data_IF_096719711285
#
_entry.id   IF_096719711285
#
_cell.length_a   1.000
_cell.length_b   1.000
_cell.length_c   1.000
_cell.angle_alpha   90.00
_cell.angle_beta   90.00
_cell.angle_gamma   90.00
#
_symmetry.space_group_name_H-M   'P 1'
#
loop_
_entity.id
_entity.type
_entity.pdbx_description
1 polymer ?
#
# COMPACT_ATOMS: atom_id res chain seq x y z
N UNK A 1 -37.99 -0.20 -16.75
CA UNK A 1 -38.36 0.27 -15.18
C UNK A 1 -37.60 -1.06 -15.25
N UNK A 2 -36.32 -0.70 -14.69
CA UNK A 2 -35.16 -1.62 -13.52
C UNK A 2 -36.18 -1.89 -12.32
N UNK A 3 -35.52 -3.36 -12.23
CA UNK A 3 -36.54 -3.76 -10.83
C UNK A 3 -35.83 -2.65 -9.54
N UNK A 4 -35.34 -2.19 -9.45
CA UNK A 4 -34.94 -0.91 -8.62
C UNK A 4 -35.90 0.37 -8.39
N UNK A 5 -36.49 0.79 -9.80
CA UNK A 5 -36.85 2.15 -9.70
C UNK A 5 -38.41 1.25 -9.14
N UNK A 6 -38.80 0.45 -9.48
CA UNK A 6 -40.34 -0.34 -9.03
C UNK A 6 -39.78 -0.24 -7.66
N UNK A 7 -38.75 -1.07 -6.72
CA UNK A 7 -39.00 -0.74 -5.22
C UNK A 7 -38.97 0.32 -4.80
N UNK A 8 -38.25 1.29 -5.20
CA UNK A 8 -38.24 2.96 -4.44
C UNK A 8 -39.84 3.35 -4.75
N UNK A 9 -40.61 3.17 -5.98
CA UNK A 9 -42.07 3.69 -5.83
C UNK A 9 -43.06 2.89 -5.36
N UNK A 10 -42.96 1.50 -4.64
CA UNK A 10 -43.42 0.42 -4.06
C UNK A 10 -43.40 1.09 -2.29
N UNK A 11 -42.44 1.41 -2.09
CA UNK A 11 -41.76 1.95 -0.70
C UNK A 11 -42.32 3.00 -0.46
N UNK A 12 -42.21 4.37 -1.45
CA UNK A 12 -43.30 5.63 -1.79
C UNK A 12 -44.63 5.25 -1.12
N UNK A 13 -45.50 4.15 -2.06
CA UNK A 13 -46.50 4.05 -1.72
C UNK A 13 -47.09 3.28 -0.98
N UNK A 14 -46.48 2.32 -0.13
CA UNK A 14 -46.68 1.83 1.38
C UNK A 14 -46.62 3.05 2.67
N UNK A 15 -45.68 4.25 2.35
CA UNK A 15 -45.55 5.00 3.00
C UNK A 15 -47.02 6.22 2.83
N UNK A 16 -47.40 6.18 1.70
CA UNK A 16 -48.54 7.00 1.44
C UNK A 16 -49.57 6.42 1.97
N UNK A 17 -50.33 5.19 2.73
CA UNK A 17 -51.45 4.63 2.57
C UNK A 17 -50.64 4.01 4.69
N UNK A 18 -49.67 3.54 4.82
CA UNK A 18 -49.43 3.67 6.28
C UNK A 18 -48.90 4.54 7.05
N UNK A 19 -48.33 5.24 6.52
CA UNK A 19 -47.47 6.29 6.74
C UNK A 19 -46.27 5.56 8.54
N UNK A 20 -46.79 6.20 9.49
CA UNK A 20 -45.91 5.70 10.94
C UNK A 20 -46.72 4.50 11.37
N UNK A 21 -47.90 3.77 10.92
CA UNK A 21 -47.92 2.57 11.22
C UNK A 21 -47.20 1.49 10.19
N UNK A 22 -46.82 1.61 9.16
CA UNK A 22 -45.36 0.71 8.53
C UNK A 22 -44.43 0.38 9.59
N UNK A 23 -45.05 -0.95 9.37
CA UNK A 23 -43.09 -2.08 10.43
C UNK A 23 -42.07 -1.75 9.74
N UNK A 24 -41.37 -1.11 10.44
CA UNK A 24 -40.24 -0.95 9.76
C UNK A 24 -39.05 -1.37 10.64
N UNK A 25 -38.57 -2.67 10.80
CA UNK A 25 -37.28 -3.52 11.15
C UNK A 25 -36.40 -3.41 10.49
N UNK A 26 -35.30 -3.76 11.49
CA UNK A 26 -33.80 -3.62 11.11
C UNK A 26 -33.42 -4.55 9.64
N UNK A 27 -33.87 -5.68 9.86
CA UNK A 27 -34.14 -6.42 8.88
C UNK A 27 -34.73 -5.82 6.80
N UNK A 28 -35.74 -4.99 7.11
CA UNK A 28 -36.37 -4.10 5.78
C UNK A 28 -35.28 -2.57 5.90
N UNK A 29 -34.71 -2.19 6.98
CA UNK A 29 -33.62 -1.22 6.94
C UNK A 29 -32.29 -1.95 6.07
N UNK A 30 -32.07 -3.10 6.53
CA UNK A 30 -30.89 -4.10 6.04
C UNK A 30 -30.94 -4.44 4.35
N UNK A 31 -32.09 -4.95 4.09
CA UNK A 31 -32.48 -4.89 2.82
C UNK A 31 -32.68 -3.84 1.76
N UNK A 32 -33.31 -2.59 2.06
CA UNK A 32 -32.79 -1.53 1.76
C UNK A 32 -31.23 -1.44 1.36
N UNK A 33 -30.51 -1.18 2.36
CA UNK A 33 -28.87 -1.20 2.57
C UNK A 33 -28.10 -2.12 1.61
N UNK A 34 -28.38 -3.44 1.35
CA UNK A 34 -28.20 -4.30 0.63
C UNK A 34 -28.86 -3.87 -1.08
N UNK A 35 -29.82 -3.22 -1.34
CA UNK A 35 -30.41 -2.64 -2.47
C UNK A 35 -29.02 -1.67 -3.41
N UNK A 36 -28.65 -2.80 -4.52
CA UNK A 36 -27.69 -2.13 -5.56
C UNK A 36 -27.77 -1.16 -6.30
N UNK A 37 -27.07 0.14 -6.84
CA UNK A 37 -27.75 0.93 -7.63
C UNK A 37 -28.21 1.99 -6.74
N UNK A 38 -28.71 3.02 -7.52
CA UNK A 38 -29.36 4.14 -7.00
C UNK A 38 -30.53 4.18 -5.91
N UNK A 39 -31.37 2.96 -6.23
CA UNK A 39 -32.70 2.73 -5.75
C UNK A 39 -32.59 2.66 -4.30
N UNK A 40 -31.24 1.53 -3.43
CA UNK A 40 -30.78 1.48 -2.60
C UNK A 40 -30.93 2.67 -1.56
N UNK A 41 -30.33 3.55 -2.09
CA UNK A 41 -30.19 4.87 -1.65
C UNK A 41 -31.22 5.98 -1.62
N UNK A 42 -32.30 5.70 -2.63
CA UNK A 42 -33.40 6.59 -2.50
C UNK A 42 -34.61 5.82 -1.46
N UNK A 43 -34.16 4.65 -1.15
CA UNK A 43 -35.13 4.24 -0.05
C UNK A 43 -35.17 3.87 1.26
N UNK A 44 -32.89 4.34 1.39
CA UNK A 44 -32.73 4.77 2.65
C UNK A 44 -33.19 6.25 3.15
N UNK A 45 -33.28 6.90 2.17
CA UNK A 45 -33.61 8.53 2.33
C UNK A 45 -35.06 8.09 2.44
N UNK A 46 -35.66 7.70 1.84
CA UNK A 46 -37.28 7.81 2.05
C UNK A 46 -37.72 7.18 3.72
N UNK A 47 -37.04 6.10 4.08
CA UNK A 47 -36.94 5.75 5.46
C UNK A 47 -36.21 6.49 6.27
N UNK A 48 -35.26 7.40 6.14
CA UNK A 48 -35.05 8.30 7.32
C UNK A 48 -35.66 9.62 6.88
N UNK A 49 -36.39 9.97 6.18
CA UNK A 49 -37.01 10.99 6.05
C UNK A 49 -38.64 10.96 6.63
N UNK A 50 -39.26 9.84 6.96
CA UNK A 50 -40.08 9.29 7.60
C UNK A 50 -39.73 8.79 9.02
N UNK A 51 -38.76 8.16 9.47
CA UNK A 51 -38.14 7.42 10.89
C UNK A 51 -37.58 8.64 12.00
N UNK A 52 -36.69 9.12 10.98
CA UNK A 52 -35.81 9.98 12.08
C UNK A 52 -34.52 9.10 12.52
N UNK A 53 -34.11 9.17 13.86
CA UNK A 53 -33.45 8.69 14.64
C UNK A 53 -34.26 7.18 15.29
N UNK A 54 -35.90 7.41 15.18
CA UNK A 54 -36.13 5.93 15.44
C UNK A 54 -36.30 4.45 14.16
N UNK A 55 -35.23 5.07 13.43
CA UNK A 55 -34.77 3.82 12.38
C UNK A 55 -33.72 3.35 12.82
N UNK A 56 -34.01 1.71 12.92
CA UNK A 56 -33.38 0.67 13.31
C UNK A 56 -32.63 0.77 12.59
N UNK A 57 -31.26 1.53 13.19
CA UNK A 57 -29.37 1.44 12.54
C UNK A 57 -28.83 1.24 13.55
N UNK A 58 -28.43 -0.19 12.66
CA UNK A 58 -27.45 -0.56 14.17
C UNK A 58 -25.93 -1.14 13.35
N UNK A 59 -24.56 -1.81 14.24
CA UNK A 59 -23.92 -1.90 13.26
C UNK A 59 -23.65 -2.86 12.40
N UNK A 60 -24.94 -3.54 12.03
CA UNK A 60 -25.45 -5.11 11.38
C UNK A 60 -25.76 -3.88 9.90
N UNK A 61 -26.23 -3.12 10.12
CA UNK A 61 -26.96 -2.46 8.91
C UNK A 61 -25.55 -1.64 8.32
N UNK A 62 -24.74 -1.07 8.88
CA UNK A 62 -23.58 -0.56 8.75
C UNK A 62 -22.68 -1.66 7.91
N UNK A 63 -22.60 -2.59 8.26
CA UNK A 63 -21.82 -3.93 7.31
C UNK A 63 -22.78 -4.25 6.65
N UNK A 64 -23.98 -4.67 6.50
CA UNK A 64 -24.72 -4.43 5.22
C UNK A 64 -24.52 -3.04 4.39
N UNK A 65 -23.93 -1.87 4.63
CA UNK A 65 -23.83 -1.21 3.06
C UNK A 65 -22.56 -0.92 3.09
N UNK A 66 -21.09 -1.72 3.49
CA UNK A 66 -20.20 -2.20 3.30
C UNK A 66 -19.99 -3.25 2.35
N UNK A 67 -21.11 -4.14 2.21
CA UNK A 67 -21.04 -5.72 1.71
C UNK A 67 -21.82 -5.17 0.34
N UNK A 68 -22.06 -4.14 -0.02
CA UNK A 68 -23.32 -4.00 -0.49
C UNK A 68 -22.20 -3.41 -2.43
N UNK A 69 -21.27 -4.97 -2.68
CA UNK A 69 -20.78 -4.79 -4.11
C UNK A 69 -21.78 -4.76 -5.45
N UNK A 70 -22.54 -3.54 -5.61
CA UNK A 70 -22.49 -3.32 -6.76
C UNK A 70 -21.61 -3.58 -7.79
N UNK A 71 -22.05 -4.55 -8.72
CA UNK A 71 -21.03 -4.91 -9.96
C UNK A 71 -21.45 -3.99 -11.28
N UNK A 72 -20.02 -3.44 -11.71
CA UNK A 72 -20.09 -2.35 -12.47
C UNK A 72 -18.73 -1.03 -12.24
N UNK A 73 -18.23 -0.17 -13.27
CA UNK A 73 -17.06 0.34 -13.05
C UNK A 73 -17.96 1.91 -12.95
N UNK A 74 -19.22 1.91 -12.48
CA UNK A 74 -19.75 3.03 -12.54
C UNK A 74 -20.72 3.25 -11.37
N UNK A 75 -20.95 2.40 -10.79
CA UNK A 75 -21.69 1.89 -9.77
C UNK A 75 -21.23 2.05 -8.08
N UNK A 76 -20.34 2.84 -8.19
CA UNK A 76 -19.69 3.07 -6.99
C UNK A 76 -19.88 4.23 -6.05
N UNK A 77 -20.99 4.69 -6.76
CA UNK A 77 -21.11 6.06 -5.98
C UNK A 77 -22.62 5.77 -5.07
N UNK A 78 -22.82 4.41 -5.77
CA UNK A 78 -24.43 4.33 -4.75
C UNK A 78 -24.34 3.89 -3.28
N UNK A 79 -23.37 2.78 -3.34
CA UNK A 79 -23.30 2.45 -1.74
C UNK A 79 -22.18 3.79 -0.73
N UNK A 80 -21.35 4.10 -1.67
CA UNK A 80 -20.90 5.58 -0.78
C UNK A 80 -22.11 6.45 -0.55
N UNK A 81 -23.00 6.76 -0.98
CA UNK A 81 -24.20 7.80 -0.93
C UNK A 81 -25.19 6.95 0.47
N UNK A 82 -25.75 5.49 0.73
CA UNK A 82 -26.30 5.10 1.58
C UNK A 82 -25.07 5.26 2.82
N UNK A 83 -24.25 5.24 2.89
CA UNK A 83 -23.36 5.83 4.23
C UNK A 83 -23.28 7.06 4.47
N UNK A 84 -23.20 8.03 3.43
CA UNK A 84 -23.58 9.07 3.76
C UNK A 84 -24.57 9.62 3.77
N UNK A 85 -25.98 9.57 3.96
CA UNK A 85 -26.93 9.47 4.04
C UNK A 85 -27.47 8.79 5.22
N UNK A 86 -26.71 8.11 5.89
CA UNK A 86 -26.42 7.33 7.52
C UNK A 86 -25.89 8.65 8.12
N UNK A 87 -24.48 9.04 7.83
CA UNK A 87 -24.13 10.04 8.52
C UNK A 87 -24.56 11.28 8.63
N UNK A 88 -25.05 11.58 7.55
CA UNK A 88 -25.93 12.80 7.40
C UNK A 88 -27.04 12.31 8.88
N UNK A 89 -27.52 11.68 8.80
CA UNK A 89 -28.83 11.65 10.01
C UNK A 89 -28.33 11.37 11.47
N UNK A 90 -27.41 10.68 11.50
CA UNK A 90 -26.84 10.02 12.56
C UNK A 90 -25.66 10.71 13.17
N UNK A 91 -24.98 11.00 11.77
CA UNK A 91 -23.58 12.15 12.75
C UNK A 91 -22.71 11.08 13.58
N UNK A 92 -21.87 11.45 14.43
CA UNK A 92 -21.18 10.47 15.57
C UNK A 92 -21.86 9.11 16.14
N UNK A 93 -23.36 8.96 16.28
CA UNK A 93 -24.23 8.35 16.84
C UNK A 93 -24.26 7.41 15.63
N UNK A 94 -23.60 7.16 14.77
CA UNK A 94 -23.66 5.78 14.11
C UNK A 94 -22.76 5.01 14.37
N UNK A 95 -23.48 3.80 14.74
CA UNK A 95 -22.59 2.36 15.25
C UNK A 95 -21.29 2.21 13.96
N UNK A 96 -20.32 2.50 14.54
CA UNK A 96 -19.06 2.11 13.61
C UNK A 96 -18.33 1.37 14.51
N UNK A 97 -17.73 0.37 14.05
CA UNK A 97 -16.92 -0.54 15.66
C UNK A 97 -15.29 -0.62 14.40
N UNK A 98 -14.92 -1.72 15.26
CA UNK A 98 -13.52 -1.75 14.81
C UNK A 98 -13.88 -2.92 13.93
N UNK A 99 -15.01 -3.72 13.70
CA UNK A 99 -15.13 -4.69 12.69
C UNK A 99 -15.12 -4.05 11.45
N UNK A 100 -16.66 -2.99 11.44
CA UNK A 100 -16.79 -2.13 10.07
C UNK A 100 -15.35 -1.72 9.58
N UNK A 101 -14.44 -0.78 10.22
CA UNK A 101 -13.48 -0.52 9.84
C UNK A 101 -12.29 -1.45 9.18
N UNK A 102 -12.19 -2.77 9.81
CA UNK A 102 -11.32 -3.82 9.37
C UNK A 102 -12.24 -4.08 8.33
N UNK A 103 -13.53 -4.61 8.08
CA UNK A 103 -14.17 -4.63 6.92
C UNK A 103 -14.09 -3.73 5.95
N UNK A 104 -14.34 -2.38 5.74
CA UNK A 104 -13.59 -1.55 4.80
C UNK A 104 -12.18 -1.98 4.41
N UNK A 105 -11.33 -1.91 5.18
CA UNK A 105 -9.92 -2.13 4.71
C UNK A 105 -9.99 -3.30 3.61
N UNK A 106 -10.53 -4.07 4.18
CA UNK A 106 -10.85 -5.12 2.95
C UNK A 106 -11.61 -5.12 1.83
N UNK A 107 -12.58 -4.41 1.60
CA UNK A 107 -13.27 -4.15 0.51
C UNK A 107 -12.28 -3.93 -1.16
N UNK A 108 -12.56 -5.19 -1.63
CA UNK A 108 -11.53 -4.41 -3.08
C UNK A 108 -11.72 -3.22 -3.54
N UNK A 109 -10.76 -2.69 -4.12
CA UNK A 109 -10.89 -1.30 -4.88
C UNK A 109 -10.78 -0.23 -4.03
N UNK A 110 -11.38 1.06 -4.44
CA UNK A 110 -11.03 2.06 -4.19
C UNK A 110 -12.20 2.36 -3.12
N UNK A 111 -13.65 1.33 -2.85
CA UNK A 111 -14.81 1.99 -2.79
C UNK A 111 -14.70 2.04 -0.74
N UNK A 112 -13.78 1.06 -0.25
CA UNK A 112 -13.33 0.79 1.35
C UNK A 112 -12.84 1.61 1.65
N UNK A 113 -11.84 2.59 0.95
CA UNK A 113 -11.43 3.57 1.07
C UNK A 113 -11.90 4.87 0.89
N UNK A 114 -12.76 5.32 0.12
CA UNK A 114 -13.36 6.40 0.46
C UNK A 114 -14.92 6.59 1.35
N UNK A 115 -14.86 5.31 2.02
CA UNK A 115 -16.07 5.09 3.00
C UNK A 115 -15.02 5.37 4.70
N UNK A 116 -14.20 5.11 4.46
CA UNK A 116 -13.20 5.19 5.73
C UNK A 116 -12.89 7.10 4.95
N UNK A 117 -12.52 7.74 4.55
CA UNK A 117 -12.42 9.17 4.22
C UNK A 117 -14.06 9.84 4.49
N UNK A 118 -14.85 9.07 3.94
CA UNK A 118 -16.34 9.79 4.56
C UNK A 118 -16.53 9.62 6.25
N UNK A 119 -16.17 8.72 6.51
CA UNK A 119 -15.75 8.77 8.14
C UNK A 119 -15.27 9.51 8.53
N UNK A 120 -14.15 10.03 8.53
CA UNK A 120 -13.18 10.63 9.02
C UNK A 120 -13.60 12.30 8.60
N UNK A 121 -14.64 12.58 7.23
CA UNK A 121 -14.76 14.18 7.59
C UNK A 121 -16.01 13.92 8.27
N UNK A 122 -17.09 13.07 8.81
CA UNK A 122 -17.79 13.30 9.40
C UNK A 122 -17.66 13.62 11.39
N UNK A 123 -16.39 13.13 11.23
CA UNK A 123 -15.41 13.12 12.96
C UNK A 123 -16.14 12.34 13.52
N UNK A 124 -16.63 10.72 13.04
CA UNK A 124 -17.35 10.13 13.38
C UNK A 124 -15.97 9.38 14.97
N UNK A 125 -16.25 9.69 16.26
CA UNK A 125 -15.00 9.38 17.51
C UNK A 125 -14.37 7.92 16.61
N UNK A 126 -13.18 8.76 16.63
CA UNK A 126 -11.88 7.31 16.31
C UNK A 126 -11.77 6.36 16.53
N UNK A 127 -12.87 5.05 16.50
CA UNK A 127 -12.42 3.85 16.54
C UNK A 127 -11.31 3.50 16.76
N UNK A 128 -10.14 2.63 17.63
CA UNK A 128 -9.08 2.30 17.88
C UNK A 128 -8.45 1.64 16.24
N UNK A 129 -7.52 2.46 15.53
CA UNK A 129 -7.39 2.08 14.50
C UNK A 129 -6.05 1.30 14.86
N UNK A 130 -5.81 -0.66 14.81
CA UNK A 130 -5.10 -1.67 15.73
C UNK A 130 -3.99 -1.40 14.27
N UNK A 131 -2.89 -1.85 15.26
CA UNK A 131 -2.19 -2.85 14.37
C UNK A 131 -2.25 -3.88 13.09
N UNK A 132 -3.22 -4.82 13.08
CA UNK A 132 -3.45 -5.72 12.65
C UNK A 132 -4.18 -5.02 11.30
N UNK A 133 -4.93 -3.96 11.35
CA UNK A 133 -5.74 -2.98 10.31
C UNK A 133 -4.49 -2.08 9.93
N UNK A 134 -3.21 -1.54 10.39
CA UNK A 134 -2.56 -1.43 9.01
C UNK A 134 -1.92 -2.24 8.34
N UNK A 135 -1.15 -3.22 8.85
CA UNK A 135 -0.35 -4.52 8.27
C UNK A 135 -1.71 -4.71 7.17
N UNK A 136 -2.95 -4.63 7.30
CA UNK A 136 -3.98 -5.27 6.22
C UNK A 136 -4.10 -4.57 5.21
N UNK A 137 -3.79 -3.16 5.58
CA UNK A 137 -4.08 -2.27 4.34
C UNK A 137 -2.43 -2.16 3.69
N UNK A 138 -1.94 -1.99 4.79
CA UNK A 138 -0.27 -1.85 3.56
C UNK A 138 0.02 -3.32 2.82
N UNK A 139 -0.57 -4.62 3.00
CA UNK A 139 -0.86 -6.12 2.22
C UNK A 139 -1.71 -5.74 1.48
N UNK A 140 -2.38 -5.11 1.32
CA UNK A 140 -3.89 -4.62 0.07
C UNK A 140 -3.67 -5.07 -1.20
N UNK A 141 -3.89 -6.02 -1.80
CA UNK A 141 -3.65 -6.68 -3.42
C UNK A 141 -4.70 -6.20 -4.65
N UNK A 142 -3.77 -5.23 -5.27
CA UNK A 142 -4.61 -4.57 -6.19
C UNK A 142 -4.52 -2.86 -6.51
N UNK A 143 -3.27 -2.66 -5.38
CA UNK A 143 -2.87 -1.26 -6.22
C UNK A 143 -3.73 0.12 -5.08
N UNK A 144 -4.21 -0.59 -4.17
CA UNK A 144 -5.29 0.41 -3.47
C UNK A 144 -4.82 0.38 -2.44
N UNK A 145 -3.85 -0.50 -1.96
CA UNK A 145 -3.04 -0.46 -0.35
C UNK A 145 -2.61 1.13 0.36
N UNK A 146 -1.84 1.28 -0.46
CA UNK A 146 -1.71 2.84 -0.63
C UNK A 146 -2.52 3.65 0.05
N UNK A 147 -3.85 4.10 -0.56
CA UNK A 147 -5.16 4.39 -0.97
C UNK A 147 -5.66 4.02 0.77
N UNK A 148 -5.93 2.88 1.02
CA UNK A 148 -6.04 2.54 2.28
C UNK A 148 -5.54 3.06 3.69
N UNK A 149 -3.98 3.17 3.37
CA UNK A 149 -3.49 3.77 4.44
C UNK A 149 -3.37 5.19 4.84
N UNK A 150 -3.77 5.66 3.58
CA UNK A 150 -4.25 7.25 3.34
C UNK A 150 -5.51 7.37 3.75
N UNK A 151 -6.46 6.64 3.79
CA UNK A 151 -8.00 6.65 4.72
C UNK A 151 -7.59 6.65 5.89
N UNK A 152 -6.82 5.43 6.40
CA UNK A 152 -6.80 5.44 8.05
C UNK A 152 -5.76 6.59 8.83
N UNK A 153 -4.50 7.08 7.81
CA UNK A 153 -4.29 8.44 8.31
C UNK A 153 -5.13 9.63 8.54
N UNK A 154 -6.06 9.94 7.33
CA UNK A 154 -7.57 10.69 7.46
C UNK A 154 -8.12 10.72 9.08
N UNK A 155 -8.36 9.29 9.12
CA UNK A 155 -9.75 8.88 9.67
C UNK A 155 -8.97 8.72 11.33
N UNK A 156 -7.55 8.73 11.52
CA UNK A 156 -7.12 8.38 12.93
C UNK A 156 -5.86 8.97 13.24
N UNK A 157 -5.33 10.22 12.15
CA UNK A 157 -4.37 11.07 12.14
C UNK A 157 -2.56 10.33 12.50
N UNK A 158 -1.59 11.40 12.72
CA UNK A 158 -0.50 10.62 13.55
C UNK A 158 -0.58 10.00 14.16
N UNK A 159 -1.88 9.47 15.30
CA UNK A 159 -2.11 8.59 16.20
C UNK A 159 -1.65 6.64 15.60
N UNK A 160 -1.61 6.48 14.38
CA UNK A 160 -2.12 5.13 13.78
C UNK A 160 -1.09 4.60 14.41
N UNK A 161 -0.87 3.37 14.88
CA UNK A 161 -0.05 2.47 15.51
C UNK A 161 1.33 2.04 14.47
N UNK A 162 1.97 2.71 14.20
CA UNK A 162 3.36 2.03 13.02
C UNK A 162 4.74 1.72 14.03
N UNK A 163 4.06 0.62 14.00
CA UNK A 163 5.63 -0.57 14.50
C UNK A 163 6.42 -0.42 13.83
N UNK A 164 7.77 -0.97 14.27
CA UNK A 164 8.85 -2.07 13.33
C UNK A 164 8.47 -2.89 12.43
N UNK A 165 7.28 -3.95 12.91
CA UNK A 165 6.81 -4.79 11.99
C UNK A 165 5.28 -4.13 11.17
N UNK A 166 5.05 -3.29 11.38
CA UNK A 166 4.15 -2.59 10.65
C UNK A 166 4.95 -2.29 9.30
N UNK A 167 6.37 -1.61 9.46
CA UNK A 167 6.78 -1.11 8.48
C UNK A 167 7.64 -2.51 7.67
N UNK A 168 8.04 -3.29 8.30
CA UNK A 168 8.42 -4.39 8.01
C UNK A 168 7.64 -5.22 7.16
N UNK A 169 6.42 -5.26 7.26
CA UNK A 169 5.18 -6.01 6.12
C UNK A 169 4.86 -5.09 5.40
N UNK A 170 5.11 -3.71 5.20
CA UNK A 170 5.18 -3.02 4.46
C UNK A 170 6.48 -3.30 3.05
N UNK A 171 7.65 -3.03 3.80
CA UNK A 171 8.57 -3.26 2.85
C UNK A 171 8.68 -4.21 2.05
N UNK A 172 8.11 -6.03 2.95
CA UNK A 172 8.24 -6.89 2.23
C UNK A 172 6.65 -7.22 1.25
N UNK A 173 6.06 -6.39 1.43
CA UNK A 173 5.03 -6.30 0.13
C UNK A 173 5.41 -5.50 -1.17
N UNK A 174 6.06 -6.75 -2.28
CA UNK A 174 6.12 -6.70 -3.90
C UNK A 174 5.23 -5.58 -4.38
N UNK A 175 4.34 -4.67 -3.89
CA UNK A 175 3.78 -4.22 -4.83
C UNK A 175 4.48 -2.84 -5.23
N UNK A 176 3.59 -2.14 -5.98
CA UNK A 176 4.06 -1.13 -6.61
C UNK A 176 4.05 0.19 -5.91
N UNK A 177 3.25 0.32 -4.54
CA UNK A 177 3.31 1.51 -3.87
C UNK A 177 3.50 1.39 -2.84
N UNK A 178 4.59 0.26 -2.50
CA UNK A 178 5.23 0.46 -1.34
C UNK A 178 6.16 1.66 -0.47
N UNK A 179 6.99 2.76 -1.62
CA UNK A 179 7.15 3.65 -1.62
C UNK A 179 6.03 4.56 -1.07
N UNK A 180 4.64 4.66 -1.64
CA UNK A 180 3.53 5.79 -1.07
C UNK A 180 3.15 5.13 0.24
N UNK A 181 3.44 3.74 0.98
CA UNK A 181 2.76 3.55 1.95
C UNK A 181 3.71 3.84 3.07
N UNK A 182 5.15 4.05 2.65
CA UNK A 182 6.05 4.20 3.49
C UNK A 182 6.13 6.17 3.61
N UNK A 183 5.90 6.85 2.64
CA UNK A 183 5.37 8.14 3.06
C UNK A 183 4.48 8.36 4.11
N UNK A 184 3.40 7.63 3.94
CA UNK A 184 2.02 7.97 4.72
C UNK A 184 2.41 7.71 6.01
N UNK A 185 3.51 7.10 6.41
CA UNK A 185 4.03 5.85 7.74
C UNK A 185 4.61 7.59 8.85
N UNK A 186 5.55 7.45 7.91
CA UNK A 186 6.06 9.03 8.31
C UNK A 186 5.63 10.60 8.29
N UNK A 187 4.44 10.74 7.73
CA UNK A 187 3.73 11.79 7.86
C UNK A 187 3.09 12.36 9.24
N UNK A 188 3.78 13.23 9.82
CA UNK A 188 3.82 13.51 10.95
C UNK A 188 4.44 12.82 11.84
N UNK A 189 5.55 11.85 11.39
CA UNK A 189 6.09 10.86 12.92
C UNK A 189 7.37 11.53 12.36
N UNK A 190 8.44 12.16 11.41
CA UNK A 190 9.80 12.74 11.41
C UNK A 190 10.45 11.57 11.39
N UNK A 191 12.01 11.62 11.46
CA UNK A 191 12.56 10.45 11.53
C UNK A 191 12.78 10.08 12.61
N UNK A 192 11.42 9.63 13.43
CA UNK A 192 11.58 8.44 14.41
C UNK A 192 10.99 6.96 14.26
N UNK A 193 10.73 6.62 13.03
CA UNK A 193 10.67 5.22 12.59
C UNK A 193 12.21 4.57 12.76
N UNK A 194 11.38 3.54 13.43
CA UNK A 194 12.59 2.41 13.48
C UNK A 194 13.39 1.90 12.42
N UNK A 195 13.95 2.02 11.97
CA UNK A 195 14.38 1.22 10.63
C UNK A 195 15.82 0.06 10.72
N UNK A 196 15.65 -0.92 11.02
CA UNK A 196 16.64 -1.84 11.08
C UNK A 196 17.40 -2.20 9.97
N UNK A 197 18.74 -2.43 9.40
CA UNK A 197 19.47 -3.06 8.59
C UNK A 197 18.57 -4.09 7.88
N UNK A 198 18.02 -4.99 8.27
CA UNK A 198 17.19 -6.43 7.91
C UNK A 198 16.40 -5.71 7.12
N UNK A 199 15.96 -4.46 7.18
CA UNK A 199 14.72 -3.94 6.59
C UNK A 199 15.16 -3.28 5.39
N UNK A 200 16.67 -2.58 5.88
CA UNK A 200 16.76 -1.59 4.39
C UNK A 200 17.01 -3.11 3.40
N UNK A 201 18.16 -4.20 3.63
CA UNK A 201 18.11 -5.13 3.13
C UNK A 201 16.85 -5.85 2.63
N UNK A 202 15.81 -5.70 2.99
CA UNK A 202 14.42 -6.23 2.55
C UNK A 202 13.86 -5.30 1.58
N UNK A 203 14.16 -4.05 1.31
CA UNK A 203 13.80 -2.47 0.65
C UNK A 203 15.15 -2.46 -0.49
N UNK A 204 16.11 -3.64 0.13
CA UNK A 204 16.98 -3.49 -1.42
C UNK A 204 16.53 -4.98 -2.05
N UNK A 205 15.90 -5.88 -1.49
CA UNK A 205 15.67 -7.50 -2.07
C UNK A 205 14.48 -6.84 -3.15
N UNK A 206 13.63 -5.61 -3.12
CA UNK A 206 12.19 -5.21 -3.55
C UNK A 206 12.06 -5.35 -5.02
N UNK A 207 11.91 -6.67 -5.45
CA UNK A 207 12.15 -6.65 -6.60
C UNK A 207 11.65 -5.19 -8.13
N UNK A 208 10.63 -4.70 -7.69
CA UNK A 208 9.57 -4.13 -7.95
C UNK A 208 9.58 -2.24 -8.28
N UNK A 209 10.20 -2.09 -6.76
CA UNK A 209 10.51 -0.85 -6.59
C UNK A 209 11.15 -0.43 -5.16
N UNK A 210 12.47 -1.16 -5.34
CA UNK A 210 13.68 -0.67 -4.77
C UNK A 210 14.45 0.41 -4.30
N UNK A 211 14.42 1.33 -5.98
CA UNK A 211 14.97 2.50 -6.20
C UNK A 211 14.17 3.59 -5.16
N UNK A 212 12.39 3.45 -5.06
CA UNK A 212 11.85 4.62 -4.61
C UNK A 212 11.91 4.46 -2.86
N UNK A 213 12.00 2.18 -2.44
CA UNK A 213 11.42 2.63 -1.32
C UNK A 213 13.15 2.76 -0.84
N UNK A 214 14.36 2.48 -0.98
CA UNK A 214 15.38 3.45 -0.75
C UNK A 214 15.32 4.53 -0.66
N UNK A 215 14.90 5.25 -1.92
CA UNK A 215 15.19 6.76 -2.36
C UNK A 215 14.33 7.28 -0.78
N UNK A 216 12.93 7.16 -0.38
CA UNK A 216 12.49 7.65 0.53
C UNK A 216 12.62 7.05 2.30
N UNK A 217 13.41 6.07 2.22
CA UNK A 217 14.55 5.68 3.74
C UNK A 217 15.63 6.69 4.05
N UNK A 218 16.18 7.26 2.35
CA UNK A 218 17.79 8.05 2.71
C UNK A 218 17.09 9.20 2.70
N UNK A 219 15.78 9.71 2.80
CA UNK A 219 15.38 11.34 2.68
C UNK A 219 14.64 11.18 3.99
N UNK A 220 14.51 10.74 4.52
CA UNK A 220 13.70 10.63 6.42
C UNK A 220 15.14 10.70 6.84
N UNK A 221 15.52 9.60 6.89
CA UNK A 221 16.88 8.89 7.56
C UNK A 221 18.33 9.01 7.46
N UNK A 222 18.79 10.00 6.23
CA UNK A 222 20.15 10.55 5.52
C UNK A 222 20.80 9.25 6.21
N UNK A 223 21.80 10.36 7.35
CA UNK A 223 23.14 8.71 7.70
C UNK A 223 22.81 8.22 8.74
N UNK A 224 21.49 8.53 9.41
CA UNK A 224 21.48 7.35 10.10
C UNK A 224 20.69 5.92 9.58
N UNK A 225 20.37 5.73 8.49
CA UNK A 225 19.68 4.51 8.01
C UNK A 225 21.17 3.74 7.65
N UNK A 226 21.30 2.62 8.21
CA UNK A 226 22.13 1.48 8.04
C UNK A 226 22.48 0.84 6.61
N UNK A 227 23.03 1.30 6.01
CA UNK A 227 23.68 0.85 4.56
C UNK A 227 25.40 0.40 4.54
N UNK A 228 25.09 -1.18 5.20
CA UNK A 228 26.03 -1.71 5.11
C UNK A 228 26.89 -2.29 3.84
N UNK A 229 27.76 -3.06 3.54
CA UNK A 229 28.00 -3.59 2.95
C UNK A 229 27.37 -4.86 2.44
N UNK A 230 26.28 -5.15 2.98
CA UNK A 230 25.18 -6.39 3.39
C UNK A 230 24.26 -5.84 2.56
N UNK A 231 23.81 -4.99 2.56
CA UNK A 231 22.93 -4.21 2.17
C UNK A 231 23.28 -3.66 0.76
N UNK A 232 24.65 -3.10 0.10
CA UNK A 232 24.95 -3.08 -1.19
C UNK A 232 24.85 -4.23 -1.89
N UNK A 233 25.51 -5.85 -1.05
CA UNK A 233 25.36 -6.68 -1.51
C UNK A 233 23.85 -7.21 -2.23
N UNK A 234 23.10 -6.94 -1.14
CA UNK A 234 21.47 -7.25 -1.43
C UNK A 234 21.10 -6.54 -2.80
N UNK A 235 21.41 -5.04 -3.31
CA UNK A 235 21.26 -4.42 -3.78
C UNK A 235 22.01 -5.02 -5.42
N UNK A 236 23.32 -5.21 -5.55
CA UNK A 236 23.99 -5.52 -6.59
C UNK A 236 23.63 -7.09 -6.63
N UNK A 237 22.65 -7.83 -6.47
CA UNK A 237 22.21 -9.36 -6.17
C UNK A 237 20.87 -9.29 -6.41
N UNK A 238 19.87 -8.35 -6.22
CA UNK A 238 18.27 -7.88 -6.52
C UNK A 238 18.34 -7.89 -8.55
N UNK A 239 17.57 -9.03 -8.66
CA UNK A 239 17.29 -9.20 -10.17
C UNK A 239 16.20 -8.59 -10.49
N UNK A 240 15.09 -7.41 -9.80
CA UNK A 240 14.72 -6.85 -10.27
C UNK A 240 15.18 -5.58 -11.13
N UNK A 241 14.00 -4.87 -12.64
CA UNK A 241 14.38 -4.02 -13.16
C UNK A 241 14.58 -2.82 -12.99
N UNK A 242 14.66 -2.31 -11.21
CA UNK A 242 14.75 -0.78 -11.12
C UNK A 242 16.27 -1.16 -9.88
N UNK A 243 16.55 -1.99 -10.04
CA UNK A 243 18.69 -2.37 -9.45
C UNK A 243 19.55 -1.30 -9.74
N UNK A 244 19.48 -1.33 -10.86
CA UNK A 244 20.55 -0.20 -11.27
C UNK A 244 20.39 1.34 -10.82
N UNK A 245 18.98 1.32 -10.60
CA UNK A 245 19.02 2.97 -10.34
C UNK A 245 19.06 2.88 -8.49
N UNK A 246 18.61 1.61 -7.70
CA UNK A 246 18.93 1.71 -6.65
C UNK A 246 20.44 2.10 -6.24
N UNK A 247 21.63 1.60 -6.96
CA UNK A 247 23.07 1.48 -7.49
C UNK A 247 22.93 3.01 -7.09
N UNK A 248 22.78 3.81 -8.83
CA UNK A 248 23.01 4.76 -8.24
C UNK A 248 22.60 6.16 -7.68
N UNK A 249 21.45 5.69 -6.87
CA UNK A 249 21.12 6.61 -5.87
C UNK A 249 21.54 6.40 -4.80
N UNK A 250 22.20 5.15 -4.10
CA UNK A 250 23.46 4.56 -3.35
C UNK A 250 24.43 5.82 -3.46
N UNK A 251 25.12 6.04 -4.43
CA UNK A 251 25.88 6.49 -5.17
C UNK A 251 26.24 8.16 -5.35
N UNK A 252 25.04 8.33 -5.48
CA UNK A 252 24.43 9.64 -5.25
C UNK A 252 24.21 10.36 -3.76
N UNK A 253 23.75 9.64 -2.91
CA UNK A 253 23.17 9.59 -1.58
C UNK A 253 23.86 9.42 -0.63
N UNK A 254 25.00 8.57 -0.61
CA UNK A 254 25.94 8.29 0.63
C UNK A 254 27.33 8.31 0.33
N UNK A 255 28.47 9.03 0.57
CA UNK A 255 29.52 9.08 0.54
C UNK A 255 30.19 7.75 1.28
N UNK A 256 31.60 6.95 0.68
CA UNK A 256 31.91 6.02 1.12
C UNK A 256 31.35 5.00 1.48
N UNK A 257 30.80 4.57 0.55
CA UNK A 257 29.73 3.17 0.34
C UNK A 257 30.64 2.08 0.03
N UNK A 258 31.09 1.55 0.88
CA UNK A 258 32.07 -0.13 1.24
C UNK A 258 31.73 -1.10 -0.27
N UNK A 259 32.27 -0.72 -1.21
CA UNK A 259 32.68 -1.65 -2.64
C UNK A 259 33.94 -2.48 -2.19
N UNK A 260 33.83 -3.74 -2.08
CA UNK A 260 35.02 -4.55 -1.25
C UNK A 260 34.30 -5.87 -2.44
N UNK A 261 35.64 -6.84 -2.78
CA UNK A 261 35.89 -7.65 -3.77
C UNK A 261 34.30 -8.52 -3.49
N UNK A 262 33.47 -8.97 -2.77
CA UNK A 262 32.80 -9.74 -2.33
C UNK A 262 31.60 -8.93 -2.77
N UNK A 263 31.23 -7.76 -2.51
CA UNK A 263 30.56 -6.75 -3.43
C UNK A 263 30.44 -7.08 -5.22
N UNK A 264 31.61 -6.76 -5.05
CA UNK A 264 32.32 -7.20 -6.89
C UNK A 264 31.59 -8.38 -7.47
N UNK A 265 32.24 -9.67 -6.54
CA UNK A 265 32.02 -10.87 -6.92
C UNK A 265 30.72 -11.48 -6.65
N UNK A 266 29.59 -10.76 -5.98
CA UNK A 266 27.81 -10.83 -5.95
C UNK A 266 27.49 -10.16 -7.21
N UNK A 267 27.88 -8.90 -7.12
CA UNK A 267 27.91 -8.21 -8.52
C UNK A 267 27.66 -9.10 -9.78
N UNK A 268 28.86 -9.69 -10.28
CA UNK A 268 29.69 -10.62 -11.42
C UNK A 268 28.88 -11.38 -11.47
N UNK A 269 28.69 -12.06 -10.14
CA UNK A 269 27.99 -13.63 -10.21
C UNK A 269 26.06 -13.50 -10.35
N UNK A 270 25.72 -12.75 -10.49
CA UNK A 270 24.34 -11.82 -10.77
C UNK A 270 23.29 -12.48 -11.96
N UNK A 271 22.74 -13.20 -12.10
CA UNK A 271 21.85 -13.83 -13.32
C UNK A 271 21.22 -12.96 -14.23
N UNK A 272 20.59 -11.58 -13.04
CA UNK A 272 19.41 -10.98 -13.75
C UNK A 272 19.95 -9.79 -15.10
N UNK A 273 18.63 -9.56 -15.61
CA UNK A 273 19.60 -8.99 -17.07
C UNK A 273 19.98 -7.22 -16.91
N UNK A 274 19.87 -6.77 -15.46
CA UNK A 274 20.56 -5.44 -15.42
C UNK A 274 21.63 -5.58 -14.58
N UNK A 275 21.88 -6.69 -14.36
CA UNK A 275 23.77 -6.94 -13.74
C UNK A 275 24.86 -6.30 -14.48
N UNK A 276 24.54 -6.77 -15.70
CA UNK A 276 25.71 -5.54 -16.42
C UNK A 276 25.75 -4.21 -16.19
N UNK A 277 24.69 -3.52 -16.28
CA UNK A 277 24.48 -1.85 -15.87
C UNK A 277 24.81 -1.76 -14.47
N UNK A 278 24.67 -2.84 -13.05
CA UNK A 278 25.22 -2.70 -12.04
C UNK A 278 26.75 -2.64 -12.38
N UNK A 279 27.76 -3.22 -12.84
CA UNK A 279 28.43 -3.66 -12.92
C UNK A 279 29.17 -2.62 -13.86
N UNK A 280 28.64 -1.90 -14.81
CA UNK A 280 29.30 -0.58 -15.02
C UNK A 280 28.99 0.54 -14.26
N UNK A 281 27.93 0.86 -13.37
CA UNK A 281 28.35 1.69 -12.44
C UNK A 281 29.32 1.24 -11.30
N UNK A 282 29.74 0.53 -11.17
CA UNK A 282 30.60 0.07 -10.09
C UNK A 282 31.71 0.71 -10.41
N UNK A 283 32.27 0.55 -11.99
CA UNK A 283 33.35 1.16 -12.42
C UNK A 283 33.66 2.11 -12.95
N UNK A 284 32.00 3.36 -13.24
CA UNK A 284 32.11 4.38 -13.17
C UNK A 284 32.62 5.23 -11.87
N UNK A 285 31.86 4.75 -10.39
CA UNK A 285 32.23 5.31 -9.65
C UNK A 285 33.11 4.99 -8.65
N UNK A 286 34.32 4.04 -8.96
CA UNK A 286 35.26 3.47 -8.34
C UNK A 286 36.55 3.47 -9.45
N UNK A 287 37.46 3.68 -8.91
CA UNK A 287 39.33 4.22 -9.85
C UNK A 287 39.37 2.61 -10.27
N UNK A 288 39.38 2.32 -8.67
CA UNK A 288 40.09 0.71 -8.62
C UNK A 288 38.69 0.14 -8.11
N UNK A 289 38.40 -1.33 -9.00
CA UNK A 289 37.69 -2.30 -8.31
C UNK A 289 38.48 -3.42 -7.89
N UNK A 290 38.51 -4.24 -6.81
CA UNK A 290 38.89 -5.62 -6.62
C UNK A 290 38.15 -6.82 -7.48
N UNK A 291 39.38 -7.01 -8.44
CA UNK A 291 38.89 -8.01 -9.47
C UNK A 291 39.67 -8.96 -9.00
N UNK A 292 39.89 -10.42 -8.59
CA UNK A 292 39.97 -11.25 -7.99
C UNK A 292 39.71 -12.67 -9.37
N UNK A 293 40.34 -13.76 -8.60
CA UNK A 293 40.59 -14.68 -9.19
C UNK A 293 39.01 -15.56 -8.85
N UNK A 294 38.44 -15.26 -7.61
CA UNK A 294 37.28 -15.44 -7.19
C UNK A 294 36.30 -14.88 -7.85
N UNK A 295 35.98 -13.44 -8.10
CA UNK A 295 35.40 -12.49 -9.16
C UNK A 295 35.29 -13.18 -10.69
N UNK A 296 36.33 -13.36 -10.73
CA UNK A 296 36.57 -14.39 -12.13
C UNK A 296 35.54 -15.36 -12.14
N UNK A 297 35.45 -16.58 -11.29
CA UNK A 297 35.20 -17.23 -10.82
C UNK A 297 33.75 -17.42 -10.85
N UNK A 298 33.07 -16.42 -10.37
CA UNK A 298 31.74 -15.79 -10.42
C UNK A 298 30.99 -15.50 -11.50
N UNK A 299 31.77 -15.00 -12.02
CA UNK A 299 31.58 -14.52 -13.32
C UNK A 299 31.12 -15.45 -14.19
N UNK A 300 31.83 -16.37 -14.45
CA UNK A 300 32.12 -17.95 -15.40
C UNK A 300 31.35 -18.73 -14.82
N UNK A 301 30.63 -18.91 -13.21
CA UNK A 301 29.25 -19.11 -13.04
C UNK A 301 28.24 -18.71 -13.37
N UNK A 302 28.22 -17.44 -13.55
CA UNK A 302 27.22 -16.26 -13.71
C UNK A 302 26.22 -17.57 -14.94
N UNK A 303 25.18 -18.16 -14.86
CA UNK A 303 23.87 -18.42 -15.63
C UNK A 303 23.17 -17.76 -16.46
N UNK A 304 23.35 -16.86 -16.22
CA UNK A 304 22.11 -15.65 -16.83
C UNK A 304 22.95 -15.13 -18.03
N UNK A 305 21.84 -14.52 -19.05
CA UNK A 305 22.17 -14.53 -20.30
C UNK A 305 22.74 -13.06 -20.52
N UNK A 306 23.32 -12.43 -19.91
CA UNK A 306 24.33 -11.58 -19.98
C UNK A 306 25.31 -11.99 -19.49
N UNK A 307 25.99 -13.16 -18.94
CA UNK A 307 27.44 -13.26 -18.34
C UNK A 307 28.79 -12.96 -19.01
N UNK A 308 28.50 -13.20 -20.64
CA UNK A 308 29.73 -12.55 -21.26
C UNK A 308 30.15 -11.78 -21.11
N UNK A 309 28.77 -10.69 -20.97
CA UNK A 309 29.05 -9.05 -21.48
C UNK A 309 29.60 -8.91 -20.00
N UNK A 310 29.30 -9.54 -18.86
CA UNK A 310 30.17 -9.47 -17.49
C UNK A 310 31.34 -9.57 -17.45
N UNK A 311 31.54 -10.54 -18.06
CA UNK A 311 33.07 -11.41 -18.09
C UNK A 311 33.81 -10.54 -18.90
N UNK A 312 33.30 -9.86 -20.51
CA UNK A 312 34.45 -8.80 -21.18
C UNK A 312 34.35 -7.12 -20.37
N UNK A 313 33.56 -6.60 -19.21
CA UNK A 313 33.77 -5.95 -18.78
C UNK A 313 34.41 -6.06 -17.79
N UNK A 314 34.79 -7.05 -16.99
CA UNK A 314 35.94 -6.96 -16.44
C UNK A 314 37.69 -7.34 -16.80
N UNK A 315 37.40 -8.09 -17.99
CA UNK A 315 38.64 -8.48 -18.75
C UNK A 315 38.98 -6.92 -19.01
N UNK A 316 38.09 -6.06 -19.85
CA UNK A 316 38.60 -4.26 -20.24
C UNK A 316 39.33 -3.91 -19.40
N UNK A 317 38.88 -4.08 -18.08
CA UNK A 317 38.79 -2.80 -16.70
C UNK A 317 40.52 -3.47 -16.02
N UNK A 318 40.90 -5.24 -16.56
CA UNK A 318 41.67 -5.98 -15.97
C UNK A 318 43.05 -5.07 -16.76
N UNK A 319 42.90 -5.19 -18.00
CA UNK A 319 44.58 -4.86 -19.02
C UNK A 319 44.71 -3.45 -18.32
N UNK A 320 43.91 -2.63 -17.71
CA UNK A 320 45.04 -1.35 -17.35
C UNK A 320 45.15 -1.65 -16.00
N UNK A 321 45.16 -2.56 -15.27
CA UNK A 321 45.97 -2.90 -13.53
C UNK A 321 47.26 -3.86 -14.32
N UNK A 322 47.47 -4.38 -15.54
CA UNK A 322 48.35 -5.01 -15.45
C UNK A 322 49.89 -5.16 -16.06
N UNK A 323 49.56 -3.67 -16.24
CA UNK A 323 51.25 -2.97 -16.90
C UNK A 323 51.94 -2.13 -15.42
N UNK A 324 52.23 -2.67 -14.45
CA UNK A 324 52.95 -2.21 -13.33
C UNK A 324 53.59 -3.53 -13.07
#
# INVERSE_FOLDING_TARGET
MNAGDDAYLAMGLLFQHRGDALPISEDVVKAAAKNTGQSGHDIMRLLLQHRGESLPVSEEVVMAVAENFGYGRDSGHSSNAILEVLLQYRGESLPISADVLDLLIRVRGQKGCDMIKLLAQYQVDGHPVTESMIKTAAMNDGGYGHQAMEALFQYHGKALPVSEDVIRTAIENDGYHTAEILEIMYQGRDDCLEISEDMVIAAAKNTNTSDKIIDVLLTHQKESLPISENVVKAVVMNTGYCVYRTMELLFQRREGLQITEDVVKAAAGNPGSYAVRNMELLFQHRESLPISEEVIKAAAENTGSYASEIMQLLLQHREFFSSF
#
